data_IF_817087915488
#
_entry.id   IF_817087915488
#
_cell.length_a   1.000
_cell.length_b   1.000
_cell.length_c   1.000
_cell.angle_alpha   90.00
_cell.angle_beta   90.00
_cell.angle_gamma   90.00
#
_symmetry.space_group_name_H-M   'P 1'
#
loop_
_entity.id
_entity.type
_entity.pdbx_description
1 polymer ?
#
# COMPACT_ATOMS: atom_id res chain seq x y z
N UNK A 1 73.58 -19.52 22.28
CA UNK A 1 72.22 -19.31 22.07
C UNK A 1 72.93 -19.07 19.91
N UNK A 2 72.27 -19.15 18.92
CA UNK A 2 72.52 -19.47 17.58
C UNK A 2 70.99 -18.78 17.21
N UNK A 3 71.45 -17.34 16.64
CA UNK A 3 70.48 -16.85 15.93
C UNK A 3 70.31 -16.95 14.47
N UNK A 4 69.40 -17.81 14.31
CA UNK A 4 68.87 -18.37 12.81
C UNK A 4 68.80 -16.91 11.98
N UNK A 5 69.62 -16.23 11.52
CA UNK A 5 69.05 -15.34 10.87
C UNK A 5 67.88 -15.67 9.05
N UNK A 6 66.97 -15.24 9.52
CA UNK A 6 65.91 -15.11 8.35
C UNK A 6 66.28 -14.95 6.58
N UNK A 7 66.32 -15.41 5.80
CA UNK A 7 67.08 -14.79 4.62
C UNK A 7 66.16 -13.95 4.04
N UNK A 8 67.15 -12.86 4.02
CA UNK A 8 65.96 -11.34 3.09
C UNK A 8 64.94 -11.67 2.02
N UNK A 9 65.02 -12.82 1.29
CA UNK A 9 64.26 -13.61 0.09
C UNK A 9 62.70 -13.73 0.64
N UNK A 10 63.01 -14.26 1.92
CA UNK A 10 61.45 -15.02 3.00
C UNK A 10 61.20 -13.78 3.31
N UNK A 11 61.97 -12.68 3.85
CA UNK A 11 61.33 -11.25 4.41
C UNK A 11 60.75 -10.84 3.33
N UNK A 12 61.06 -10.61 1.84
CA UNK A 12 60.23 -9.91 0.76
C UNK A 12 59.40 -10.78 0.50
N UNK A 13 58.98 -11.93 0.59
CA UNK A 13 57.69 -12.78 0.29
C UNK A 13 56.96 -12.86 1.05
N UNK A 14 57.03 -12.76 2.58
CA UNK A 14 56.41 -12.00 3.57
C UNK A 14 55.92 -10.94 3.18
N UNK A 15 56.71 -9.71 2.73
CA UNK A 15 55.82 -8.27 2.82
C UNK A 15 54.83 -7.93 1.44
N UNK A 16 55.79 -9.16 0.52
CA UNK A 16 54.72 -9.09 -0.80
C UNK A 16 53.34 -9.64 -0.89
N UNK A 17 53.01 -10.84 -0.01
CA UNK A 17 51.71 -11.52 0.57
C UNK A 17 50.96 -10.83 1.83
N UNK A 18 51.60 -9.78 2.65
CA UNK A 18 51.55 -8.83 3.29
C UNK A 18 50.40 -7.84 2.37
N UNK A 19 51.08 -7.13 1.41
CA UNK A 19 50.40 -6.24 0.60
C UNK A 19 49.59 -6.93 -0.06
N UNK A 20 49.72 -8.04 -0.55
CA UNK A 20 47.88 -8.95 -1.81
C UNK A 20 46.65 -8.69 -0.78
N UNK A 21 46.89 -8.44 0.61
CA UNK A 21 45.92 -8.86 1.19
C UNK A 21 45.41 -7.72 1.29
N UNK A 22 45.79 -6.30 1.21
CA UNK A 22 44.73 -4.78 1.16
C UNK A 22 44.57 -4.44 -0.26
N UNK A 23 44.21 -5.35 -0.75
CA UNK A 23 43.45 -5.15 -1.97
C UNK A 23 42.04 -5.50 -2.10
N UNK A 24 41.07 -4.52 -1.27
CA UNK A 24 39.50 -4.46 -0.34
C UNK A 24 39.24 -4.25 -2.08
N UNK A 25 38.73 -5.49 -2.66
CA UNK A 25 37.61 -5.73 -3.53
C UNK A 25 36.37 -4.72 -2.91
N UNK A 26 36.24 -3.80 -3.68
CA UNK A 26 34.97 -3.12 -3.18
C UNK A 26 33.85 -4.01 -3.70
N UNK A 27 33.16 -4.62 -2.77
CA UNK A 27 32.02 -5.42 -2.85
C UNK A 27 30.73 -4.71 -3.12
N UNK A 28 30.41 -5.33 -4.31
CA UNK A 28 29.00 -4.90 -4.98
C UNK A 28 28.37 -4.92 -4.33
N UNK A 29 27.55 -3.85 -4.35
CA UNK A 29 26.12 -4.22 -2.70
C UNK A 29 25.20 -5.26 -3.75
N UNK A 30 25.03 -5.39 -2.39
CA UNK A 30 24.08 -6.70 -2.78
C UNK A 30 22.33 -6.36 -3.03
N UNK A 31 21.48 -7.12 -3.11
CA UNK A 31 20.25 -6.31 -3.49
C UNK A 31 19.55 -5.97 -2.29
N UNK A 32 19.34 -4.90 -2.05
CA UNK A 32 18.75 -4.50 -0.50
C UNK A 32 17.00 -5.69 -0.67
N UNK A 33 16.62 -5.55 0.26
CA UNK A 33 15.61 -6.30 0.80
C UNK A 33 14.34 -5.38 0.59
N UNK A 34 13.11 -5.60 0.14
CA UNK A 34 11.88 -4.68 -0.18
C UNK A 34 10.85 -5.42 -0.20
N UNK A 35 10.07 -5.51 -0.10
CA UNK A 35 8.40 -6.39 -0.06
C UNK A 35 7.55 -5.49 -0.91
N UNK A 36 6.81 -5.72 -2.45
CA UNK A 36 7.26 -7.12 -2.28
C UNK A 36 8.82 -7.07 -3.20
N UNK A 37 9.45 -7.83 -3.34
CA UNK A 37 10.79 -8.19 -4.13
C UNK A 37 11.20 -7.37 -5.11
N UNK A 38 12.42 -6.77 -5.28
CA UNK A 38 12.79 -6.30 -6.40
C UNK A 38 12.72 -6.70 -7.37
N UNK A 39 12.40 -6.66 -8.88
CA UNK A 39 12.75 -7.21 -10.18
C UNK A 39 13.77 -7.62 -11.01
N UNK A 40 15.00 -6.08 -10.83
CA UNK A 40 16.24 -6.37 -11.12
C UNK A 40 16.54 -5.47 -10.53
N UNK A 41 18.08 -5.53 -10.02
CA UNK A 41 19.11 -4.93 -9.56
C UNK A 41 20.27 -4.92 -9.85
N UNK A 42 20.79 -3.59 -10.07
CA UNK A 42 22.64 -3.65 -10.25
C UNK A 42 23.32 -2.90 -9.78
N UNK A 43 24.01 -3.74 -8.74
CA UNK A 43 24.52 -2.93 -7.36
C UNK A 43 26.01 -2.17 -8.12
N UNK A 44 26.08 -1.56 -7.21
CA UNK A 44 27.69 -0.74 -7.51
C UNK A 44 28.27 -0.61 -6.20
N UNK A 45 29.48 -0.08 -6.00
CA UNK A 45 30.00 0.23 -4.83
C UNK A 45 29.58 1.28 -3.63
N UNK A 46 29.42 0.94 -2.64
CA UNK A 46 29.49 2.06 -1.53
C UNK A 46 28.16 2.64 -1.51
N UNK A 47 27.79 3.58 -0.09
CA UNK A 47 26.31 3.91 -0.33
C UNK A 47 26.35 5.33 -0.27
N UNK A 48 25.11 5.86 -0.55
CA UNK A 48 24.19 7.21 -0.85
C UNK A 48 23.70 7.41 0.87
N UNK A 49 24.23 7.95 1.55
CA UNK A 49 23.71 9.32 2.42
C UNK A 49 22.82 10.30 2.45
N UNK A 50 21.64 10.78 2.43
CA UNK A 50 20.69 11.97 2.32
C UNK A 50 21.68 13.46 2.86
N UNK A 51 21.95 14.44 2.05
CA UNK A 51 22.86 15.48 3.04
C UNK A 51 21.66 15.92 3.73
N UNK A 52 22.65 16.51 5.21
CA UNK A 52 21.50 17.63 5.97
C UNK A 52 20.55 18.24 5.50
N UNK A 53 20.90 19.09 4.05
CA UNK A 53 19.59 19.85 3.78
C UNK A 53 18.92 19.37 2.59
N UNK A 54 18.94 17.54 2.44
CA UNK A 54 18.39 17.08 1.17
C UNK A 54 17.04 17.33 0.94
N UNK A 55 17.18 17.40 -0.30
CA UNK A 55 15.71 18.18 -1.14
C UNK A 55 15.31 17.30 -2.13
N UNK A 56 14.22 17.02 -2.10
CA UNK A 56 13.04 16.24 -3.26
C UNK A 56 13.11 17.19 -4.19
N UNK A 57 13.51 17.04 -5.56
CA UNK A 57 13.87 18.07 -6.46
C UNK A 57 12.80 17.45 -7.57
N UNK A 58 11.48 18.06 -7.67
CA UNK A 58 10.78 17.72 -8.80
C UNK A 58 11.50 18.11 -10.44
N UNK A 59 11.24 17.66 -11.20
CA UNK A 59 12.04 17.91 -12.38
C UNK A 59 10.84 18.54 -13.46
N UNK A 60 9.75 18.94 -13.14
CA UNK A 60 8.80 19.84 -13.79
C UNK A 60 7.33 19.93 -12.64
N UNK A 61 6.84 21.12 -12.74
CA UNK A 61 5.62 21.90 -12.45
C UNK A 61 4.82 20.84 -12.60
N UNK A 62 3.99 19.68 -12.58
CA UNK A 62 3.08 18.57 -12.45
C UNK A 62 2.89 18.52 -11.51
N UNK A 63 1.41 19.07 -10.87
CA UNK A 63 0.71 18.73 -9.84
C UNK A 63 0.90 17.51 -8.87
N UNK A 64 0.51 16.31 -9.75
CA UNK A 64 0.79 15.28 -9.00
C UNK A 64 1.95 14.57 -8.46
N UNK A 65 2.86 15.05 -9.71
CA UNK A 65 4.57 14.98 -9.40
C UNK A 65 4.99 15.71 -7.54
N UNK A 66 4.42 17.05 -7.95
CA UNK A 66 4.51 17.91 -6.50
C UNK A 66 3.93 16.93 -5.15
N UNK A 67 2.47 16.47 -5.65
CA UNK A 67 2.01 15.71 -4.43
C UNK A 67 2.58 14.62 -4.35
N UNK A 68 2.78 13.94 -4.58
CA UNK A 68 3.97 12.41 -4.57
C UNK A 68 5.45 13.15 -4.29
N UNK A 69 6.08 13.82 -3.91
CA UNK A 69 7.24 14.50 -3.86
C UNK A 69 7.00 15.10 -2.16
N UNK A 70 5.86 15.79 -2.02
CA UNK A 70 5.06 15.95 -0.59
C UNK A 70 4.97 14.59 0.23
N UNK A 71 3.97 13.68 -0.01
CA UNK A 71 3.80 12.89 0.40
C UNK A 71 4.90 12.02 0.81
N UNK A 72 5.93 11.43 -0.23
CA UNK A 72 7.25 10.88 0.46
C UNK A 72 8.29 12.18 1.45
N UNK A 73 7.93 13.15 1.41
CA UNK A 73 8.59 14.44 2.31
C UNK A 73 7.91 13.86 3.96
N UNK A 74 6.65 14.06 4.02
CA UNK A 74 5.86 13.76 5.25
C UNK A 74 6.06 12.43 5.93
N UNK A 75 6.31 11.34 4.57
CA UNK A 75 6.20 9.90 5.43
C UNK A 75 7.57 10.00 6.01
N UNK A 76 8.86 10.29 4.86
CA UNK A 76 10.37 10.34 5.12
C UNK A 76 10.35 11.26 7.18
N UNK A 77 9.67 12.22 7.14
CA UNK A 77 9.73 13.17 8.41
C UNK A 77 8.89 12.18 9.21
N UNK A 78 7.85 11.38 9.15
CA UNK A 78 7.23 10.61 10.42
C UNK A 78 7.64 9.38 10.46
N UNK A 79 8.72 8.64 9.83
CA UNK A 79 9.40 7.21 9.74
C UNK A 79 10.73 7.89 10.45
N UNK A 80 11.33 8.54 10.28
CA UNK A 80 12.85 8.98 10.41
C UNK A 80 13.13 10.48 10.94
N UNK A 81 12.40 11.25 11.35
CA UNK A 81 12.11 11.93 12.09
C UNK A 81 13.54 13.35 11.05
N UNK A 82 13.55 12.79 10.25
CA UNK A 82 14.40 14.00 9.22
C UNK A 82 13.42 14.77 7.70
N UNK A 83 13.51 15.66 8.47
CA UNK A 83 12.93 17.18 6.91
C UNK A 83 13.38 17.14 5.90
N UNK A 84 12.67 16.82 4.49
CA UNK A 84 12.69 16.89 3.10
C UNK A 84 12.22 18.13 2.65
N UNK A 85 13.01 18.91 2.33
CA UNK A 85 11.86 20.10 1.66
C UNK A 85 11.81 19.83 -0.37
N UNK A 86 10.41 20.26 -0.22
CA UNK A 86 9.95 19.94 -1.68
C UNK A 86 10.19 21.08 -2.47
N UNK A 87 11.03 20.58 -3.79
CA UNK A 87 11.80 22.07 -4.57
C UNK A 87 11.50 21.90 -6.12
N UNK A 88 11.89 22.63 -6.91
CA UNK A 88 11.92 22.81 -8.71
C UNK A 88 13.40 23.40 -8.50
N UNK A 89 13.82 23.00 -9.73
CA UNK A 89 15.04 23.18 -9.92
C UNK A 89 16.27 22.28 -10.38
N UNK A 90 17.73 22.96 -9.66
CA UNK A 90 18.83 21.95 -9.28
C UNK A 90 19.27 21.44 -8.90
N UNK A 91 18.89 19.60 -8.56
CA UNK A 91 19.49 19.47 -7.66
C UNK A 91 21.16 18.86 -7.66
N UNK A 92 21.32 18.97 -6.38
CA UNK A 92 23.14 18.82 -5.80
C UNK A 92 22.99 17.18 -5.32
N UNK A 93 24.90 16.68 -5.12
CA UNK A 93 24.91 16.20 -4.31
C UNK A 93 24.36 15.93 -2.82
N UNK A 94 23.27 14.50 -2.96
CA UNK A 94 22.92 14.24 -2.01
C UNK A 94 21.10 14.36 -1.72
N UNK A 95 20.66 14.70 -2.51
CA UNK A 95 19.46 15.04 -3.31
C UNK A 95 18.89 14.04 -3.33
N UNK A 96 17.30 14.01 -3.61
CA UNK A 96 16.27 13.19 -4.22
C UNK A 96 15.60 13.98 -5.42
N UNK A 97 15.92 13.40 -6.62
CA UNK A 97 15.23 14.01 -7.84
C UNK A 97 13.58 12.93 -8.10
N UNK A 98 12.57 13.63 -8.47
CA UNK A 98 11.29 12.72 -8.75
C UNK A 98 10.90 13.34 -10.14
N UNK A 99 10.69 12.75 -11.08
CA UNK A 99 10.59 12.76 -12.59
C UNK A 99 9.90 11.78 -13.27
N UNK A 100 8.76 12.33 -13.97
CA UNK A 100 7.66 11.20 -14.91
C UNK A 100 8.86 11.17 -16.00
N UNK A 101 8.93 9.86 -16.71
CA UNK A 101 9.48 9.36 -17.87
C UNK A 101 8.80 8.99 -19.10
N UNK A 102 9.27 9.09 -19.74
CA UNK A 102 8.52 8.64 -21.80
C UNK A 102 8.80 7.02 -21.93
N UNK A 103 9.56 5.87 -20.55
CA UNK A 103 9.72 4.59 -20.55
C UNK A 103 8.54 3.77 -20.77
N UNK A 104 7.81 3.88 -21.54
CA UNK A 104 6.42 3.13 -21.36
C UNK A 104 6.91 1.80 -21.36
N UNK A 105 7.76 1.52 -22.01
CA UNK A 105 8.34 -0.53 -21.20
C UNK A 105 8.56 -0.87 -19.52
N UNK A 106 8.04 -0.02 -18.92
CA UNK A 106 8.02 0.26 -17.25
C UNK A 106 6.34 -0.32 -17.08
N UNK A 107 5.62 -0.07 -18.25
CA UNK A 107 3.76 -0.12 -18.07
C UNK A 107 3.22 1.04 -16.95
N UNK A 108 2.21 0.85 -16.32
CA UNK A 108 1.67 1.87 -15.36
C UNK A 108 1.74 2.19 -14.19
N UNK A 109 2.64 1.06 -13.88
CA UNK A 109 3.02 0.90 -12.47
C UNK A 109 4.59 0.55 -11.47
N UNK A 110 5.73 0.33 -13.07
CA UNK A 110 6.62 0.27 -12.79
C UNK A 110 7.52 1.43 -12.79
N UNK A 111 9.33 1.44 -12.48
CA UNK A 111 10.01 2.68 -12.09
C UNK A 111 10.98 1.88 -12.39
N UNK A 112 11.67 3.35 -12.20
CA UNK A 112 13.34 2.99 -12.26
C UNK A 112 13.68 3.88 -11.19
N UNK A 113 15.04 3.29 -9.97
CA UNK A 113 15.84 4.30 -9.00
C UNK A 113 17.05 4.08 -9.67
N UNK A 114 17.94 4.97 -9.81
CA UNK A 114 19.39 5.41 -9.78
C UNK A 114 19.89 6.01 -8.38
N UNK A 115 20.75 5.27 -7.73
CA UNK A 115 21.04 5.49 -6.58
C UNK A 115 23.04 5.96 -7.07
N UNK A 116 23.15 6.83 -6.50
CA UNK A 116 24.66 7.38 -7.33
C UNK A 116 25.10 8.08 -5.75
N UNK A 117 25.50 9.48 -6.47
CA UNK A 117 26.00 10.91 -5.02
C UNK A 117 24.42 11.72 -4.86
N UNK A 118 23.25 10.92 -5.63
CA UNK A 118 21.71 11.42 -5.57
C UNK A 118 21.43 10.55 -5.91
N UNK A 119 20.11 10.50 -5.42
CA UNK A 119 19.12 9.48 -5.91
C UNK A 119 18.26 10.11 -7.09
N UNK A 120 17.84 8.88 -8.33
CA UNK A 120 17.17 10.01 -9.05
C UNK A 120 16.09 8.71 -9.29
N UNK A 121 15.04 9.18 -9.49
CA UNK A 121 13.50 8.17 -9.08
C UNK A 121 12.85 8.64 -10.72
N UNK A 122 12.55 7.76 -11.40
CA UNK A 122 11.61 8.14 -12.74
C UNK A 122 10.86 6.95 -12.96
N UNK A 123 9.23 7.35 -13.66
CA UNK A 123 7.93 6.46 -13.70
C UNK A 123 7.54 7.50 -15.07
N UNK A 124 6.95 6.30 -15.69
CA UNK A 124 6.30 6.78 -16.76
C UNK A 124 4.64 7.45 -16.02
N UNK A 125 4.20 6.93 -15.06
CA UNK A 125 3.13 7.20 -14.50
C UNK A 125 3.75 8.30 -13.41
N UNK A 126 2.21 8.69 -12.59
CA UNK A 126 2.36 9.28 -11.37
C UNK A 126 2.62 7.75 -10.31
N UNK A 127 1.43 6.63 -10.21
CA UNK A 127 1.48 5.66 -9.64
C UNK A 127 2.20 4.82 -9.61
N UNK A 128 3.56 4.54 -10.71
CA UNK A 128 4.68 4.19 -10.64
C UNK A 128 5.71 5.05 -9.83
N UNK A 129 5.67 6.19 -9.94
CA UNK A 129 6.88 7.06 -9.23
C UNK A 129 6.24 6.98 -7.56
N UNK A 130 4.82 7.05 -6.99
CA UNK A 130 4.68 7.08 -6.00
C UNK A 130 5.02 5.36 -5.15
N UNK A 131 5.09 4.05 -6.00
CA UNK A 131 5.67 3.22 -5.77
C UNK A 131 7.04 2.93 -5.88
N UNK A 132 7.87 3.91 -6.48
CA UNK A 132 8.94 4.09 -6.04
C UNK A 132 9.46 4.99 -4.67
N UNK A 133 8.96 5.78 -4.46
CA UNK A 133 9.07 6.54 -2.88
C UNK A 133 8.87 5.20 -1.79
N UNK A 134 7.88 4.28 -1.91
CA UNK A 134 7.63 3.31 -1.01
C UNK A 134 9.15 2.08 -1.10
N UNK A 135 9.56 2.25 -2.17
CA UNK A 135 10.92 1.15 -2.01
C UNK A 135 12.26 2.22 -1.35
N UNK A 136 11.92 3.33 -1.56
CA UNK A 136 13.11 4.48 -1.12
C UNK A 136 12.81 4.07 0.68
N UNK A 137 11.65 4.45 1.22
CA UNK A 137 11.39 4.27 2.70
C UNK A 137 11.90 2.70 3.01
N UNK A 138 11.29 1.77 2.19
CA UNK A 138 11.73 0.43 2.64
C UNK A 138 13.12 0.18 2.47
N UNK A 139 14.13 0.70 2.17
CA UNK A 139 15.90 0.80 2.21
C UNK A 139 16.09 1.93 2.71
N UNK A 140 15.44 2.65 3.15
CA UNK A 140 16.19 3.87 4.27
C UNK A 140 15.47 3.43 5.55
N UNK A 141 14.59 2.50 5.34
CA UNK A 141 14.41 1.81 7.24
C UNK A 141 15.76 0.76 7.26
N UNK A 142 15.74 0.18 6.63
CA UNK A 142 16.91 -0.92 7.02
C UNK A 142 18.46 -0.42 7.63
N UNK A 143 18.79 0.64 7.63
CA UNK A 143 20.22 1.35 8.13
C UNK A 143 19.65 2.79 9.55
N UNK A 144 20.57 2.35 10.19
CA UNK A 144 20.46 3.38 11.07
C UNK A 144 20.72 4.94 10.39
N UNK A 145 21.12 4.97 9.42
CA UNK A 145 22.07 6.21 9.20
C UNK A 145 21.30 6.58 7.84
N UNK A 146 19.76 5.65 7.85
CA UNK A 146 19.25 6.36 6.28
C UNK A 146 19.62 5.79 4.92
N UNK A 147 20.84 5.72 5.02
CA UNK A 147 21.86 5.17 3.81
C UNK A 147 21.07 4.20 2.73
N UNK A 148 21.12 4.10 1.42
CA UNK A 148 21.51 3.78 0.32
C UNK A 148 22.13 3.03 -0.31
N UNK A 149 21.99 1.55 -0.55
CA UNK A 149 23.40 1.06 -1.23
C UNK A 149 23.41 1.62 -2.96
N UNK A 150 24.19 1.84 -3.29
CA UNK A 150 24.21 2.41 -4.71
C UNK A 150 24.39 1.19 -5.26
N UNK A 151 23.40 1.41 -6.57
CA UNK A 151 22.90 0.53 -7.41
C UNK A 151 22.03 1.44 -8.51
N UNK A 152 21.21 0.67 -9.53
CA UNK A 152 20.21 0.60 -9.97
C UNK A 152 18.52 -0.39 -9.95
N UNK A 153 17.95 -0.01 -9.69
CA UNK A 153 16.47 -0.57 -9.41
C UNK A 153 15.50 -0.51 -10.41
N UNK A 154 15.07 -1.32 -11.64
CA UNK A 154 13.83 -1.62 -12.15
C UNK A 154 12.80 -2.40 -11.82
N UNK A 155 11.56 -1.65 -11.53
CA UNK A 155 10.67 -2.64 -10.87
C UNK A 155 9.18 -2.18 -11.35
N UNK A 156 8.63 -3.45 -11.24
CA UNK A 156 7.38 -2.78 -12.15
C UNK A 156 6.33 -4.62 -10.89
N UNK A 157 5.13 -4.49 -11.30
CA UNK A 157 4.19 -5.61 -10.27
C UNK A 157 4.25 -6.52 -11.68
N UNK A 158 3.92 -8.19 -11.07
CA UNK A 158 3.36 -9.25 -11.71
C UNK A 158 2.34 -9.28 -12.20
N UNK A 159 1.29 -8.40 -11.01
CA UNK A 159 0.13 -8.57 -11.43
C UNK A 159 -0.87 -7.20 -10.87
N UNK A 160 -1.67 -7.00 -11.66
CA UNK A 160 -2.50 -5.69 -11.83
C UNK A 160 -3.19 -5.51 -10.64
N UNK A 161 -3.79 -6.28 -9.92
CA UNK A 161 -4.19 -6.51 -8.40
C UNK A 161 -4.09 -6.98 -7.83
N UNK A 162 -3.34 -6.28 -6.04
CA UNK A 162 -2.73 -6.96 -5.27
C UNK A 162 -3.98 -6.33 -4.17
N UNK A 163 -4.70 -7.22 -3.95
CA UNK A 163 -5.86 -7.07 -3.27
C UNK A 163 -5.91 -7.29 -1.93
N UNK A 164 -6.39 -6.90 -0.79
CA UNK A 164 -6.77 -7.74 0.83
C UNK A 164 -8.37 -7.33 1.12
N UNK A 165 -8.81 -8.25 1.50
CA UNK A 165 -10.73 -7.63 2.04
C UNK A 165 -10.59 -7.96 3.60
N UNK A 166 -11.29 -7.01 3.82
CA UNK A 166 -11.53 -6.76 5.36
C UNK A 166 -13.25 -7.15 5.60
N UNK A 167 -13.63 -8.11 6.46
CA UNK A 167 -14.56 -8.19 7.19
C UNK A 167 -15.24 -7.11 8.22
N UNK A 168 -16.18 -6.27 7.37
CA UNK A 168 -16.61 -5.53 8.13
C UNK A 168 -18.08 -5.59 8.89
N UNK A 169 -18.57 -6.62 8.30
CA UNK A 169 -19.98 -7.26 8.52
C UNK A 169 -19.86 -8.10 10.01
N UNK A 170 -19.26 -8.89 10.18
CA UNK A 170 -19.26 -9.50 11.17
C UNK A 170 -18.89 -8.83 12.57
N UNK A 171 -17.89 -7.31 12.02
CA UNK A 171 -17.37 -7.18 13.39
C UNK A 171 -17.08 -5.70 13.02
N UNK A 172 -17.63 -4.74 13.52
CA UNK A 172 -17.09 -3.38 13.27
C UNK A 172 -16.02 -2.87 13.29
N UNK A 173 -15.14 -2.34 12.26
CA UNK A 173 -13.53 -1.95 12.13
C UNK A 173 -14.23 -0.11 12.08
N UNK A 174 -13.57 0.48 13.18
CA UNK A 174 -13.78 2.09 13.00
C UNK A 174 -12.62 2.28 11.94
N UNK A 175 -13.31 3.58 10.85
CA UNK A 175 -12.87 4.36 9.84
C UNK A 175 -11.71 4.41 10.22
N UNK A 176 -10.90 4.74 11.33
CA UNK A 176 -9.28 5.53 11.47
C UNK A 176 -8.70 3.96 11.31
N UNK A 177 -9.14 2.94 11.55
CA UNK A 177 -8.18 1.91 11.19
C UNK A 177 -8.40 1.72 9.94
N UNK A 178 -9.66 1.83 9.20
CA UNK A 178 -8.90 1.46 7.54
C UNK A 178 -8.61 2.28 7.39
N UNK A 179 -8.77 3.35 7.77
CA UNK A 179 -7.57 4.80 6.91
C UNK A 179 -6.20 4.75 7.10
N UNK A 180 -6.08 3.96 8.22
CA UNK A 180 -4.56 3.02 8.37
C UNK A 180 -4.03 2.05 7.70
N UNK A 181 -4.95 0.71 7.87
CA UNK A 181 -4.51 0.05 6.90
C UNK A 181 -4.11 0.10 5.42
N UNK A 182 -5.24 1.17 4.69
CA UNK A 182 -4.76 1.47 3.37
C UNK A 182 -3.47 2.18 3.32
N UNK A 183 -2.90 2.96 4.49
CA UNK A 183 -1.33 3.57 4.26
C UNK A 183 -0.29 2.37 4.44
N UNK A 184 -0.81 0.90 5.53
CA UNK A 184 0.09 -0.15 5.55
C UNK A 184 0.10 -0.55 4.24
N UNK A 185 -0.81 -1.04 3.56
CA UNK A 185 -1.04 -1.54 1.77
C UNK A 185 0.13 -0.77 1.22
N UNK A 186 -0.42 0.67 0.85
CA UNK A 186 0.39 1.53 -0.04
C UNK A 186 1.76 0.95 0.38
N UNK A 187 2.40 1.16 1.96
CA UNK A 187 3.26 0.84 2.02
C UNK A 187 4.33 -0.31 1.20
N UNK A 188 3.43 -1.78 1.24
CA UNK A 188 3.45 -2.39 0.56
C UNK A 188 2.80 -2.68 -0.34
N UNK A 189 2.77 -1.65 -1.46
CA UNK A 189 2.61 -1.60 -2.89
C UNK A 189 1.02 -2.44 -3.13
N UNK A 190 0.03 -2.67 -2.54
CA UNK A 190 -0.80 -3.34 -2.71
C UNK A 190 -2.08 -1.80 -3.03
N UNK A 191 -2.91 -2.32 -4.03
CA UNK A 191 -3.58 -1.14 -4.85
C UNK A 191 -5.09 -1.21 -4.48
N UNK A 192 -5.71 -2.78 -4.26
CA UNK A 192 -7.05 -2.73 -3.77
C UNK A 192 -7.76 -3.15 -2.53
N UNK A 193 -8.37 -2.68 -2.17
CA UNK A 193 -8.94 -3.25 -0.53
C UNK A 193 -10.47 -3.31 -0.78
N UNK A 194 -11.12 -4.60 -0.74
CA UNK A 194 -12.37 -5.43 -0.52
C UNK A 194 -12.91 -5.32 0.82
N UNK A 195 -14.08 -4.03 1.00
CA UNK A 195 -14.80 -3.94 2.46
C UNK A 195 -15.58 -4.85 2.17
N UNK A 196 -16.05 -5.61 3.15
CA UNK A 196 -17.05 -6.49 2.96
C UNK A 196 -17.86 -5.97 4.33
N UNK A 197 -18.88 -5.66 3.90
CA UNK A 197 -20.21 -4.64 4.74
C UNK A 197 -21.36 -5.55 5.31
N UNK A 198 -21.89 -6.50 4.91
CA UNK A 198 -22.75 -6.84 5.75
C UNK A 198 -22.39 -8.59 5.82
N UNK A 199 -23.06 -8.68 6.71
CA UNK A 199 -22.81 -10.61 7.17
C UNK A 199 -23.02 -10.80 8.30
N UNK A 200 -23.64 -12.30 8.59
CA UNK A 200 -23.85 -12.39 9.84
C UNK A 200 -22.83 -13.39 11.01
N UNK A 201 -22.95 -13.93 11.91
CA UNK A 201 -22.59 -15.08 12.69
C UNK A 201 -23.18 -16.53 12.36
N UNK A 202 -22.16 -17.23 13.11
CA UNK A 202 -22.57 -18.87 12.63
C UNK A 202 -24.11 -18.88 13.78
N UNK A 203 -24.80 -19.20 13.17
CA UNK A 203 -26.43 -19.91 13.84
C UNK A 203 -25.40 -20.65 14.89
N UNK A 204 -24.76 -21.86 14.94
CA UNK A 204 -24.59 -22.49 15.94
C UNK A 204 -24.11 -21.80 16.81
N UNK A 205 -23.60 -20.47 17.30
CA UNK A 205 -23.05 -20.13 19.02
C UNK A 205 -24.15 -19.40 19.06
N UNK A 206 -25.48 -19.32 18.95
CA UNK A 206 -26.72 -18.75 18.90
C UNK A 206 -28.19 -19.22 19.28
N UNK A 207 -27.44 -20.49 19.56
CA UNK A 207 -28.93 -21.31 20.14
C UNK A 207 -29.79 -22.45 19.13
N UNK A 208 -28.81 -22.14 17.98
CA UNK A 208 -29.03 -22.80 16.28
C UNK A 208 -30.44 -21.86 15.89
N UNK A 209 -30.71 -20.57 16.48
CA UNK A 209 -31.59 -19.68 16.25
C UNK A 209 -31.50 -18.39 15.36
N UNK A 210 -31.95 -18.02 14.13
CA UNK A 210 -31.58 -16.99 13.33
C UNK A 210 -32.14 -16.21 13.90
N UNK A 211 -33.13 -15.84 14.44
CA UNK A 211 -33.88 -14.47 15.13
C UNK A 211 -32.70 -13.91 16.33
N UNK A 212 -31.63 -14.71 17.02
CA UNK A 212 -30.83 -14.82 18.13
C UNK A 212 -29.44 -13.90 17.20
N UNK A 213 -29.17 -15.39 16.13
CA UNK A 213 -27.73 -14.36 15.61
C UNK A 213 -27.48 -13.27 14.89
N UNK A 214 -26.59 -12.91 15.89
CA UNK A 214 -25.97 -11.48 14.70
C UNK A 214 -26.08 -11.45 13.65
N UNK A 215 -26.08 -9.69 12.70
CA UNK A 215 -25.97 -10.09 11.90
C UNK A 215 -25.91 -8.01 11.52
N UNK A 216 -25.58 -7.86 10.69
CA UNK A 216 -24.86 -6.49 10.43
C UNK A 216 -24.26 -5.89 9.12
N UNK A 217 -25.44 -5.04 8.97
CA UNK A 217 -25.31 -3.68 7.75
C UNK A 217 -24.75 -2.53 8.09
N UNK A 218 -23.48 -2.39 7.19
CA UNK A 218 -22.37 -1.30 8.21
C UNK A 218 -22.65 0.39 6.99
N UNK A 219 -23.50 0.27 6.04
CA UNK A 219 -23.65 1.47 5.51
C UNK A 219 -24.83 1.68 6.18
N UNK A 220 -25.57 3.10 6.23
CA UNK A 220 -26.42 3.84 6.54
C UNK A 220 -27.25 4.16 5.37
N UNK A 221 -28.27 3.84 5.52
CA UNK A 221 -29.35 3.69 4.76
C UNK A 221 -30.49 4.88 4.44
N UNK A 222 -31.21 5.78 3.65
CA UNK A 222 -32.21 6.91 3.93
C UNK A 222 -33.40 5.87 3.19
N UNK A 223 -32.79 5.24 2.20
CA UNK A 223 -34.02 4.17 1.55
C UNK A 223 -34.43 2.90 3.08
N UNK A 224 -33.88 2.24 3.95
CA UNK A 224 -34.60 2.05 4.49
C UNK A 224 -33.56 2.19 6.25
N UNK A 225 -34.07 3.14 6.93
CA UNK A 225 -33.84 3.75 7.97
C UNK A 225 -34.18 2.35 8.72
N UNK A 226 -33.34 2.24 9.66
CA UNK A 226 -33.38 1.32 10.70
C UNK A 226 -32.66 -0.01 10.70
N UNK A 227 -32.06 -0.15 8.94
CA UNK A 227 -31.46 -1.42 8.32
C UNK A 227 -30.26 -1.26 8.88
N UNK A 228 -29.49 -0.37 9.11
CA UNK A 228 -28.43 -0.17 9.82
C UNK A 228 -27.95 -0.91 11.04
N UNK A 229 -26.52 -1.11 11.13
CA UNK A 229 -26.34 -1.90 12.70
C UNK A 229 -26.12 -0.61 13.96
N UNK A 230 -26.41 -1.36 15.14
CA UNK A 230 -26.30 -0.38 16.06
C UNK A 230 -25.01 -0.25 16.99
N UNK A 231 -24.39 -1.28 16.45
CA UNK A 231 -22.97 -1.20 17.18
C UNK A 231 -21.49 -0.57 16.43
N UNK A 232 -22.24 -0.04 15.48
CA UNK A 232 -21.36 0.65 14.44
C UNK A 232 -21.53 0.64 13.56
N UNK A 233 -21.50 1.71 12.70
CA UNK A 233 -21.64 1.66 11.18
C UNK A 233 -21.04 3.30 10.19
N UNK A 234 -20.89 3.19 9.21
CA UNK A 234 -20.55 4.14 8.37
C UNK A 234 -21.58 5.11 7.44
N UNK A 235 -21.57 6.43 7.77
CA UNK A 235 -22.19 7.46 6.82
C UNK A 235 -21.89 7.06 5.28
N UNK A 236 -22.54 7.63 4.24
CA UNK A 236 -22.25 7.60 3.30
C UNK A 236 -20.76 8.60 2.75
N UNK A 237 -21.30 9.76 3.41
CA UNK A 237 -20.36 10.68 3.47
C UNK A 237 -19.24 10.22 3.64
N UNK A 238 -18.75 9.60 5.34
CA UNK A 238 -17.25 9.05 5.88
C UNK A 238 -17.09 8.16 4.67
N UNK A 239 -17.84 7.34 3.67
CA UNK A 239 -17.35 6.23 3.30
C UNK A 239 -16.88 6.74 1.69
N UNK A 240 -17.41 7.71 1.43
CA UNK A 240 -16.83 8.29 -0.05
C UNK A 240 -15.48 9.16 0.53
N UNK A 241 -15.72 9.76 1.35
CA UNK A 241 -14.46 10.47 1.84
C UNK A 241 -13.33 9.75 2.07
N UNK A 242 -13.59 8.29 2.56
CA UNK A 242 -12.89 7.41 2.96
C UNK A 242 -12.08 6.87 1.68
N UNK A 243 -12.65 6.28 0.18
CA UNK A 243 -12.69 6.23 -0.83
C UNK A 243 -11.40 7.48 -1.77
N UNK A 244 -11.69 8.24 -1.62
CA UNK A 244 -11.20 9.63 -2.02
C UNK A 244 -9.72 9.66 -1.50
N UNK A 245 -10.05 9.59 0.07
CA UNK A 245 -8.85 9.68 0.57
C UNK A 245 -7.61 8.07 0.23
N UNK A 246 -8.30 6.98 0.10
CA UNK A 246 -7.62 5.89 -0.19
C UNK A 246 -6.56 6.24 -1.77
N UNK A 247 -7.94 6.68 -2.66
CA UNK A 247 -7.21 7.10 -3.74
C UNK A 247 -5.96 7.84 -3.80
N UNK A 248 -5.71 8.57 -3.46
CA UNK A 248 -4.31 9.84 -2.94
C UNK A 248 -3.59 8.95 -2.88
N UNK A 249 -3.63 7.94 -2.13
CA UNK A 249 -2.75 6.66 -2.02
C UNK A 249 -2.55 5.44 -2.59
N UNK A 250 -3.15 5.80 -3.78
CA UNK A 250 -3.22 4.74 -4.94
C UNK A 250 -3.90 3.31 -4.70
N UNK A 251 -4.52 3.36 -3.60
CA UNK A 251 -4.92 2.23 -3.57
C UNK A 251 -6.83 2.75 -3.62
N UNK A 252 -7.33 1.37 -4.49
CA UNK A 252 -9.04 1.70 -4.82
C UNK A 252 -9.80 1.15 -3.67
N UNK A 253 -10.75 1.31 -3.03
CA UNK A 253 -11.68 1.05 -2.11
C UNK A 253 -13.06 0.23 -3.08
N UNK A 254 -13.44 -0.89 -2.51
CA UNK A 254 -14.12 -1.69 -3.51
C UNK A 254 -15.19 -2.12 -2.09
N UNK A 255 -16.41 -1.46 -1.87
CA UNK A 255 -17.18 -1.38 -1.05
C UNK A 255 -18.21 -2.78 -2.00
N UNK A 256 -18.36 -3.70 -0.89
CA UNK A 256 -18.99 -5.30 -1.18
C UNK A 256 -20.57 -4.81 -0.23
N UNK A 257 -21.64 -5.22 -1.07
CA UNK A 257 -22.60 -5.90 -0.66
C UNK A 257 -22.83 -7.24 -0.70
N UNK A 258 -23.46 -8.25 -0.19
CA UNK A 258 -23.15 -9.77 -0.07
C UNK A 258 -24.85 -9.97 -0.37
N UNK A 259 -25.44 -10.56 -1.37
CA UNK A 259 -25.75 -11.30 -1.56
C UNK A 259 -26.19 -12.16 -2.73
N UNK A 260 -27.16 -13.71 -2.85
CA UNK A 260 -28.27 -13.37 -1.63
C UNK A 260 -27.86 -14.14 -0.17
N UNK A 261 -26.62 -14.74 0.45
CA UNK A 261 -26.36 -15.33 1.06
C UNK A 261 -25.88 -14.10 2.07
N UNK A 262 -25.61 -14.01 3.34
CA UNK A 262 -24.96 -13.66 4.36
C UNK A 262 -25.96 -12.34 4.64
N UNK A 263 -27.02 -12.62 4.20
CA UNK A 263 -28.21 -11.49 4.14
C UNK A 263 -28.97 -11.44 5.84
N UNK A 264 -28.37 -11.81 6.33
CA UNK A 264 -29.49 -12.07 7.91
C UNK A 264 -29.64 -10.47 8.45
N UNK A 265 -29.21 -10.02 8.14
CA UNK A 265 -29.16 -8.21 8.50
C UNK A 265 -30.60 -7.68 7.99
N UNK A 266 -30.39 -8.01 6.39
CA UNK A 266 -31.68 -7.90 5.67
C UNK A 266 -32.99 -8.69 5.95
N UNK A 267 -32.77 -9.89 5.82
CA UNK A 267 -34.26 -10.71 6.36
C UNK A 267 -34.24 -10.40 8.18
N UNK A 268 -33.78 -10.16 8.98
CA UNK A 268 -34.01 -9.31 10.22
C UNK A 268 -34.87 -8.29 9.92
N UNK A 269 -34.07 -6.69 9.09
CA UNK A 269 -35.32 -5.80 8.72
C UNK A 269 -36.23 -6.31 8.14
N UNK A 270 -36.59 -7.12 7.53
CA UNK A 270 -37.78 -7.47 6.51
C UNK A 270 -37.54 -8.89 5.97
N UNK A 271 -38.68 -9.87 7.37
CA UNK A 271 -38.31 -10.85 7.48
C UNK A 271 -38.98 -11.85 6.10
N UNK A 272 -39.95 -11.41 5.49
CA UNK A 272 -40.66 -11.82 3.85
C UNK A 272 -39.40 -11.78 3.16
N UNK A 273 -38.69 -10.95 2.58
CA UNK A 273 -37.45 -11.89 1.31
C UNK A 273 -36.15 -12.84 2.03
N UNK A 274 -36.80 -13.14 3.41
CA UNK A 274 -35.94 -14.21 3.61
C UNK A 274 -35.98 -15.50 2.94
N UNK A 275 -35.22 -16.30 2.92
CA UNK A 275 -35.51 -17.90 1.94
C UNK A 275 -35.84 -19.03 3.33
N UNK A 276 -37.41 -19.12 2.97
CA UNK A 276 -37.73 -20.21 3.43
C UNK A 276 -37.13 -21.89 3.68
N UNK A 277 -36.61 -22.19 2.62
CA UNK A 277 -35.91 -23.19 2.34
C UNK A 277 -34.27 -23.20 2.77
N UNK A 278 -33.63 -22.46 2.34
CA UNK A 278 -32.27 -21.95 2.55
C UNK A 278 -31.88 -21.54 3.68
N UNK A 279 -32.50 -21.00 4.80
CA UNK A 279 -32.00 -19.94 5.95
C UNK A 279 -32.25 -19.06 5.83
N UNK A 280 -32.99 -18.10 6.58
CA UNK A 280 -32.95 -16.78 7.21
C UNK A 280 -31.51 -15.99 6.80
N UNK A 281 -30.47 -15.96 6.65
CA UNK A 281 -29.54 -15.84 6.27
C UNK A 281 -29.13 -15.56 4.47
N UNK A 282 -30.32 -16.18 3.52
CA UNK A 282 -30.11 -16.09 2.27
C UNK A 282 -31.13 -15.36 2.02
N UNK A 283 -31.49 -14.70 0.77
CA UNK A 283 -32.56 -14.16 0.46
C UNK A 283 -33.35 -14.84 -0.11
N UNK A 284 -34.73 -15.08 -0.60
CA UNK A 284 -35.48 -15.79 -1.28
C UNK A 284 -35.93 -14.99 -2.96
N UNK A 285 -34.69 -15.45 -3.73
CA UNK A 285 -34.75 -14.97 -5.23
C UNK A 285 -35.98 -14.67 -6.04
N UNK A 286 -36.58 -15.65 -5.68
CA UNK A 286 -37.81 -15.73 -6.45
C UNK A 286 -39.12 -15.35 -5.98
N UNK A 287 -39.30 -14.47 -5.07
CA UNK A 287 -40.11 -13.48 -4.50
C UNK A 287 -39.49 -11.84 -5.07
N UNK A 288 -40.62 -11.16 -5.63
CA UNK A 288 -40.29 -9.90 -5.90
C UNK A 288 -40.19 -9.06 -5.49
N UNK A 289 -40.54 -8.80 -4.13
CA UNK A 289 -40.10 -8.19 -3.34
C UNK A 289 -38.46 -8.08 -2.40
N UNK A 290 -38.10 -9.05 -3.00
CA UNK A 290 -36.54 -9.49 -3.14
C UNK A 290 -35.71 -8.56 -3.72
N UNK A 291 -36.42 -8.33 -4.78
CA UNK A 291 -35.46 -7.94 -6.45
C UNK A 291 -35.51 -6.47 -5.80
N UNK A 292 -36.95 -5.80 -5.84
CA UNK A 292 -37.31 -4.74 -5.43
C UNK A 292 -36.29 -4.17 -3.79
N UNK A 293 -36.21 -5.05 -3.07
CA UNK A 293 -35.46 -4.32 -2.15
C UNK A 293 -33.96 -4.48 -2.54
N UNK A 294 -33.35 -5.35 -3.12
CA UNK A 294 -31.75 -4.83 -3.63
C UNK A 294 -31.68 -3.63 -4.76
N UNK A 295 -32.42 -3.78 -5.87
CA UNK A 295 -32.90 -2.66 -6.74
C UNK A 295 -32.61 -1.25 -6.23
N UNK A 296 -33.56 -1.31 -4.96
CA UNK A 296 -33.93 0.23 -3.85
C UNK A 296 -32.51 0.40 -3.37
N UNK A 297 -32.37 -0.79 -2.78
CA UNK A 297 -30.72 -0.61 -1.59
C UNK A 297 -29.92 -0.22 -2.61
N UNK A 298 -29.39 -0.89 -4.05
CA UNK A 298 -28.06 -0.76 -4.61
C UNK A 298 -28.34 0.60 -5.36
N UNK A 299 -29.68 1.05 -6.18
CA UNK A 299 -29.74 2.77 -6.34
C UNK A 299 -29.54 3.68 -5.40
N UNK A 300 -29.78 3.34 -4.35
CA UNK A 300 -29.20 4.14 -3.78
C UNK A 300 -27.75 4.58 -3.30
N UNK A 301 -26.87 3.77 -3.34
CA UNK A 301 -25.32 3.95 -3.29
C UNK A 301 -24.86 4.25 -4.87
N UNK A 302 -25.73 3.78 -5.51
CA UNK A 302 -25.35 4.57 -6.95
C UNK A 302 -25.81 5.77 -7.25
N UNK A 303 -26.41 6.12 -6.69
CA UNK A 303 -26.90 7.57 -7.08
C UNK A 303 -25.96 8.92 -6.62
N UNK A 304 -25.94 9.96 -7.19
CA UNK A 304 -25.56 11.29 -7.20
C UNK A 304 -24.23 11.62 -8.17
N UNK A 305 -23.68 12.57 -7.54
CA UNK A 305 -22.59 13.53 -8.24
C UNK A 305 -21.38 12.26 -7.70
N UNK A 306 -21.42 11.93 -6.52
CA UNK A 306 -20.41 11.05 -5.65
C UNK A 306 -20.92 9.77 -5.14
N UNK A 307 -21.27 8.36 -6.09
CA UNK A 307 -21.71 7.35 -5.59
C UNK A 307 -20.50 6.33 -4.41
N UNK A 308 -21.48 6.16 -4.09
CA UNK A 308 -20.44 5.23 -2.79
C UNK A 308 -20.20 3.86 -3.82
N UNK A 309 -20.85 3.07 -4.75
CA UNK A 309 -20.22 2.29 -6.02
C UNK A 309 -20.12 2.88 -7.39
N UNK A 310 -19.07 2.96 -7.97
CA UNK A 310 -18.67 3.50 -9.24
C UNK A 310 -18.50 2.82 -10.23
#
# INVERSE_FOLDING_TARGET
>A
MTYTLIPLKVLCLLTIFCLYDSLSYASVNSKPFVVPELKQWTGKDGNFTPGTNAKIVCTSANPELQRIAQMFADDYQQMFGKTLSVTQGKATPGDFILSLSADKKLGEEGYEIKITDRITTSAPTPTGLYWSTRTLLQIAEQSQEHSFPKGIIRDYPDYSIRGFMIDCGRKFIPMSYLQDLVKIMAYYKMNTLQVHLNDNGFKQYFDNNWDKTYAAFRLESETYPGLTARDGSYSKKEFIDFQKQAATNFVEIIPEIDIPAHSLAFTHYKPEIGSKEYGMDDLALFITETCHFADDLFKEYLKGDDPVFV
#
